data_IF_146112143784
#
_entry.id   IF_146112143784
#
_cell.length_a   1.000
_cell.length_b   1.000
_cell.length_c   1.000
_cell.angle_alpha   90.00
_cell.angle_beta   90.00
_cell.angle_gamma   90.00
#
_symmetry.space_group_name_H-M   'P 1'
#
loop_
_entity.id
_entity.type
_entity.pdbx_description
1 polymer ?
#
# COMPACT_ATOMS: atom_id res chain seq x y z
N UNK A 1 -2.42 -11.69 -1.10
CA UNK A 1 -1.37 -11.87 -0.28
C UNK A 1 -0.10 -11.56 -1.56
N UNK A 2 -0.28 -11.88 -2.94
CA UNK A 2 0.40 -11.34 -3.89
C UNK A 2 0.67 -9.76 -3.92
N UNK A 3 -0.40 -8.99 -3.76
CA UNK A 3 0.02 -7.75 -3.85
C UNK A 3 0.20 -7.23 -2.95
N UNK A 4 0.53 -7.12 -1.00
CA UNK A 4 0.98 -6.36 -0.46
C UNK A 4 2.58 -7.46 -0.36
N UNK A 5 3.29 -8.71 -1.33
CA UNK A 5 4.18 -8.86 -1.40
C UNK A 5 5.12 -8.22 -2.21
N UNK A 6 4.23 -8.21 -3.32
CA UNK A 6 4.58 -7.12 -4.70
C UNK A 6 5.01 -5.44 -4.17
N UNK A 7 4.05 -4.89 -3.66
CA UNK A 7 4.09 -3.42 -2.91
C UNK A 7 5.34 -3.21 -1.88
N UNK A 8 5.42 -4.75 -1.36
CA UNK A 8 6.80 -4.21 -0.11
C UNK A 8 7.86 -4.72 -1.01
N UNK A 9 8.30 -5.60 -1.59
CA UNK A 9 9.67 -6.19 -2.53
C UNK A 9 9.54 -5.28 -3.85
N UNK A 10 9.12 -5.09 -4.19
CA UNK A 10 9.19 -4.41 -5.20
C UNK A 10 8.93 -2.83 -5.12
N UNK A 11 8.25 -2.35 -4.81
CA UNK A 11 7.74 -1.09 -4.35
C UNK A 11 8.45 0.24 -3.15
N UNK A 12 8.79 -1.22 -2.34
CA UNK A 12 9.76 -0.67 -1.14
C UNK A 12 8.41 0.57 -0.38
N UNK A 13 6.44 -0.22 -0.88
CA UNK A 13 6.01 0.46 0.35
C UNK A 13 4.83 -0.51 0.99
N UNK A 14 4.64 0.12 1.92
CA UNK A 14 3.63 -0.54 2.77
C UNK A 14 2.34 0.23 3.17
N UNK A 15 1.62 -0.74 3.11
CA UNK A 15 0.02 -0.05 3.82
C UNK A 15 -0.18 -1.47 4.83
N UNK A 16 -1.23 -0.69 5.68
CA UNK A 16 -2.07 -1.60 6.85
C UNK A 16 -2.98 -2.68 5.85
N UNK A 17 -2.97 -4.15 5.98
CA UNK A 17 -3.39 -4.81 5.15
C UNK A 17 -5.13 -4.77 5.53
N UNK A 18 -6.11 -5.48 5.04
CA UNK A 18 -7.51 -4.93 5.87
C UNK A 18 -7.85 -6.00 6.74
N UNK A 19 -7.56 -7.24 6.77
CA UNK A 19 -7.42 -8.28 7.41
C UNK A 19 -6.89 -7.77 9.05
N UNK A 20 -6.15 -6.99 9.01
CA UNK A 20 -5.89 -7.14 10.46
C UNK A 20 -6.49 -5.94 11.16
N UNK A 21 -7.93 -5.43 10.83
CA UNK A 21 -8.95 -4.58 11.20
C UNK A 21 -10.00 -4.91 10.63
N UNK A 22 -10.45 -6.77 10.55
CA UNK A 22 -11.77 -7.39 10.66
C UNK A 22 -12.08 -7.00 8.95
N UNK A 23 -11.40 -6.48 7.79
CA UNK A 23 -11.93 -6.12 6.71
C UNK A 23 -11.54 -7.43 5.73
N UNK A 24 -12.14 -7.78 4.56
CA UNK A 24 -11.28 -8.76 3.83
C UNK A 24 -10.15 -8.30 2.82
N UNK A 25 -9.47 -9.23 2.20
CA UNK A 25 -7.79 -8.98 1.94
C UNK A 25 -7.82 -7.97 0.95
N UNK A 26 -8.59 -7.76 0.44
CA UNK A 26 -9.05 -6.57 -1.13
C UNK A 26 -8.86 -5.32 -0.20
N UNK A 27 -9.25 -5.03 0.96
CA UNK A 27 -9.06 -3.66 1.57
C UNK A 27 -7.52 -3.26 2.36
N UNK A 28 -7.72 -2.27 2.32
CA UNK A 28 -6.19 -1.64 3.03
C UNK A 28 -6.45 -0.41 3.55
N UNK A 29 -5.72 -0.08 4.77
CA UNK A 29 -5.79 1.30 4.92
C UNK A 29 -4.37 1.98 5.16
N UNK A 30 -4.67 2.80 4.30
CA UNK A 30 -3.71 4.12 3.77
C UNK A 30 -3.36 5.44 4.99
N UNK A 31 -2.49 4.82 5.50
CA UNK A 31 -1.56 6.09 6.40
C UNK A 31 -1.20 7.51 5.48
N UNK A 32 -1.54 8.40 6.22
CA UNK A 32 -1.20 9.79 5.45
C UNK A 32 -0.78 10.91 6.52
N UNK A 33 -0.61 10.89 7.55
CA UNK A 33 -0.27 12.14 8.38
C UNK A 33 0.89 12.21 8.68
N UNK A 34 2.41 11.29 8.56
CA UNK A 34 3.49 11.00 8.87
C UNK A 34 4.49 11.42 7.74
N UNK A 35 4.39 11.21 6.22
CA UNK A 35 5.08 11.32 5.26
C UNK A 35 5.14 12.56 4.44
N UNK A 36 6.17 12.95 3.76
CA UNK A 36 5.99 14.56 3.11
C UNK A 36 5.11 14.40 2.21
N UNK A 37 4.75 15.38 1.40
CA UNK A 37 3.79 15.20 -0.01
C UNK A 37 4.34 14.21 -0.98
N UNK A 38 5.97 14.67 -0.88
CA UNK A 38 6.77 13.82 -1.98
C UNK A 38 6.86 12.34 -1.92
N UNK A 39 6.46 11.86 -0.56
CA UNK A 39 6.64 10.35 -0.27
C UNK A 39 5.42 9.81 -0.98
N UNK A 40 4.03 10.77 0.46
CA UNK A 40 2.74 10.21 -0.31
C UNK A 40 2.39 10.24 -1.49
N UNK A 41 3.38 10.91 -2.58
CA UNK A 41 2.79 10.79 -4.17
C UNK A 41 3.26 9.71 -4.62
N UNK A 42 4.73 9.40 -3.90
CA UNK A 42 5.59 8.38 -4.41
C UNK A 42 5.06 6.86 -3.80
N UNK A 43 4.25 6.93 -3.09
CA UNK A 43 3.56 5.81 -2.73
C UNK A 43 2.18 5.08 -3.08
N UNK A 44 1.62 6.50 -3.26
CA UNK A 44 0.31 6.41 -4.07
C UNK A 44 0.70 5.78 -5.43
N UNK A 45 1.43 6.34 -6.32
CA UNK A 45 1.98 6.00 -7.32
C UNK A 45 2.56 4.20 -7.41
N UNK A 46 3.38 4.02 -6.25
CA UNK A 46 3.41 2.48 -6.01
C UNK A 46 2.28 1.55 -6.10
N UNK A 47 1.25 2.14 -5.09
CA UNK A 47 0.06 1.33 -4.74
C UNK A 47 -0.86 1.31 -6.14
N UNK A 48 -0.69 2.14 -6.88
CA UNK A 48 -1.17 2.08 -8.53
C UNK A 48 -0.85 1.35 -9.62
N UNK A 49 0.86 1.08 -9.38
CA UNK A 49 1.58 0.45 -10.08
C UNK A 49 1.13 -1.44 -10.00
N UNK A 50 1.60 -1.57 -8.69
CA UNK A 50 1.24 -2.71 -8.05
C UNK A 50 -0.31 -3.59 -7.87
N UNK A 51 -1.20 -2.55 -8.38
CA UNK A 51 -2.62 -3.49 -8.72
C UNK A 51 -2.87 -3.50 -9.84
N UNK A 52 -1.93 -2.72 -10.87
CA UNK A 52 -2.12 -3.07 -12.36
C UNK A 52 -1.16 -4.40 -13.09
N UNK A 53 -0.15 -4.56 -12.33
CA UNK A 53 0.63 -5.99 -12.22
C UNK A 53 -0.20 -7.49 -12.09
#
# INVERSE_FOLDING_TARGET
DAFYARLLEEYGTYVGPGHWFEMPKRFFRLGFGWPTETELRGGLDAISAALRD
#
